data_IF_948512420457
#
_entry.id   IF_948512420457
#
_cell.length_a   1.000
_cell.length_b   1.000
_cell.length_c   1.000
_cell.angle_alpha   90.00
_cell.angle_beta   90.00
_cell.angle_gamma   90.00
#
_symmetry.space_group_name_H-M   'P 1'
#
loop_
_entity.id
_entity.type
_entity.pdbx_description
1 polymer ?
#
# COMPACT_ATOMS: atom_id res chain seq x y z
N UNK A 1 1.54 -18.21 -1.07
CA UNK A 1 1.84 -16.48 -1.42
C UNK A 1 0.87 -15.50 -1.02
N UNK A 2 0.90 -14.68 -0.69
CA UNK A 2 0.22 -13.48 -0.16
C UNK A 2 -1.17 -13.25 -1.86
N UNK A 3 -0.82 -13.26 -3.31
CA UNK A 3 -1.57 -12.59 -3.89
C UNK A 3 -2.41 -14.03 -4.39
N UNK A 4 -1.51 -14.83 -4.49
CA UNK A 4 -2.42 -16.87 -4.67
C UNK A 4 -3.90 -16.37 -3.45
N UNK A 5 -3.24 -16.24 -1.99
CA UNK A 5 -4.33 -16.34 -1.06
C UNK A 5 -5.75 -14.90 -1.09
N UNK A 6 -4.77 -14.03 -1.57
CA UNK A 6 -5.69 -12.35 -2.21
C UNK A 6 -6.49 -13.26 -3.57
N UNK A 7 -6.39 -14.22 -4.33
CA UNK A 7 -6.93 -14.19 -5.99
C UNK A 7 -7.86 -15.52 -5.34
N UNK A 8 -7.43 -16.43 -4.61
CA UNK A 8 -8.57 -17.64 -3.49
C UNK A 8 -9.43 -17.53 -2.60
N UNK A 9 -9.56 -15.97 -1.82
CA UNK A 9 -10.91 -15.67 -1.06
C UNK A 9 -11.12 -14.90 -1.88
N UNK A 10 -10.85 -14.08 -2.75
CA UNK A 10 -11.70 -13.61 -4.08
C UNK A 10 -12.60 -14.34 -4.87
N UNK A 11 -12.26 -15.53 -5.23
CA UNK A 11 -12.70 -16.45 -5.80
C UNK A 11 -13.70 -17.02 -4.78
N UNK A 12 -13.38 -17.32 -3.92
CA UNK A 12 -14.06 -17.97 -2.78
C UNK A 12 -15.82 -17.17 -2.51
N UNK A 13 -15.67 -15.92 -2.18
CA UNK A 13 -16.64 -14.84 -2.30
C UNK A 13 -17.64 -14.82 -3.65
N UNK A 14 -16.63 -14.68 -4.70
CA UNK A 14 -17.60 -14.19 -6.21
C UNK A 14 -17.86 -15.74 -6.59
N UNK A 15 -17.43 -16.98 -6.30
CA UNK A 15 -18.36 -18.13 -6.74
C UNK A 15 -17.76 -18.21 -8.15
N UNK A 16 -16.83 -17.25 -8.98
CA UNK A 16 -16.61 -17.89 -10.18
C UNK A 16 -14.50 -17.84 -9.78
N UNK A 17 -13.95 -18.26 -11.29
CA UNK A 17 -12.66 -18.20 -11.02
C UNK A 17 -11.94 -16.64 -11.64
N UNK A 18 -11.08 -16.37 -11.11
CA UNK A 18 -10.61 -14.70 -11.09
C UNK A 18 -9.15 -14.60 -11.92
N UNK A 19 -8.99 -14.57 -13.42
CA UNK A 19 -7.82 -14.53 -14.32
C UNK A 19 -7.12 -12.98 -14.11
N UNK A 20 -7.53 -12.24 -13.95
CA UNK A 20 -6.94 -11.03 -14.12
C UNK A 20 -7.25 -9.72 -13.22
N UNK A 21 -6.21 -9.40 -12.99
CA UNK A 21 -5.95 -8.45 -11.86
C UNK A 21 -5.43 -6.96 -12.40
N UNK A 22 -5.93 -6.10 -11.75
CA UNK A 22 -5.18 -4.67 -11.80
C UNK A 22 -4.14 -4.59 -10.62
N UNK A 23 -3.17 -4.33 -10.39
CA UNK A 23 -2.25 -4.18 -8.98
C UNK A 23 -1.87 -3.06 -8.52
N UNK A 24 -1.94 -2.07 -7.95
CA UNK A 24 -1.39 -1.20 -7.29
C UNK A 24 -0.12 -0.97 -6.94
N UNK A 25 0.79 0.01 -6.89
CA UNK A 25 2.66 0.04 -6.55
C UNK A 25 2.49 1.34 -5.68
N UNK A 26 3.81 1.07 -5.31
CA UNK A 26 4.04 2.75 -4.57
C UNK A 26 4.44 3.43 -5.83
N UNK A 27 4.41 4.82 -5.65
CA UNK A 27 4.87 5.88 -7.06
C UNK A 27 5.94 5.35 -7.12
N UNK A 28 6.86 5.80 -6.28
CA UNK A 28 8.07 5.74 -6.48
C UNK A 28 9.06 4.52 -6.80
N UNK A 29 8.27 2.90 -7.23
CA UNK A 29 8.38 2.03 -8.11
C UNK A 29 9.50 2.02 -9.18
N UNK A 30 10.57 1.79 -8.62
CA UNK A 30 11.23 1.30 -10.14
C UNK A 30 10.46 0.55 -11.02
N UNK A 31 11.19 0.57 -12.94
CA UNK A 31 10.71 -0.90 -13.72
C UNK A 31 11.19 -1.75 -13.01
N UNK A 32 12.13 -2.54 -12.41
CA UNK A 32 12.65 -3.54 -12.12
C UNK A 32 11.33 -3.93 -10.91
N UNK A 33 11.17 -2.89 -9.95
CA UNK A 33 9.77 -3.64 -8.79
C UNK A 33 9.24 -3.66 -9.48
N UNK A 34 8.66 -2.97 -10.42
CA UNK A 34 7.20 -2.99 -11.46
C UNK A 34 6.96 -4.59 -11.72
N UNK A 35 8.40 -5.12 -12.51
CA UNK A 35 8.36 -6.28 -13.17
C UNK A 35 8.16 -7.55 -12.07
N UNK A 36 8.76 -7.25 -10.87
CA UNK A 36 8.68 -7.87 -10.28
C UNK A 36 7.45 -8.25 -9.64
N UNK A 37 6.34 -7.60 -9.40
CA UNK A 37 5.01 -7.45 -8.62
C UNK A 37 4.72 -7.87 -9.84
N UNK A 38 4.39 -8.03 -11.19
CA UNK A 38 4.45 -8.55 -12.23
C UNK A 38 3.86 -10.11 -12.01
N UNK A 39 5.73 -10.61 -12.34
CA UNK A 39 5.96 -11.53 -12.60
C UNK A 39 5.33 -12.84 -10.87
N UNK A 40 5.78 -11.81 -9.83
CA UNK A 40 4.85 -12.64 -8.91
C UNK A 40 3.19 -12.70 -8.34
N UNK A 41 2.76 -11.81 -9.60
CA UNK A 41 1.00 -12.14 -10.17
C UNK A 41 0.67 -13.43 -10.47
N UNK A 42 1.76 -13.68 -11.86
CA UNK A 42 1.86 -15.08 -12.84
C UNK A 42 2.00 -16.17 -12.21
N UNK A 43 3.26 -16.02 -10.99
CA UNK A 43 3.34 -17.04 -9.94
C UNK A 43 1.80 -17.46 -9.62
N UNK A 44 1.33 -16.29 -8.96
CA UNK A 44 0.04 -16.11 -8.10
C UNK A 44 -1.33 -17.10 -9.26
N UNK A 45 -1.30 -17.25 -10.53
CA UNK A 45 -1.69 -17.73 -11.24
C UNK A 45 -2.82 -16.14 -11.79
N UNK A 46 -2.45 -15.17 -11.98
CA UNK A 46 -3.03 -13.76 -11.91
C UNK A 46 -2.21 -12.97 -13.19
N UNK A 47 -3.20 -12.72 -14.59
CA UNK A 47 -2.55 -12.09 -15.53
C UNK A 47 -2.82 -10.43 -14.79
N UNK A 48 -1.47 -9.61 -15.12
CA UNK A 48 -2.02 -8.32 -15.15
C UNK A 48 -2.33 -7.15 -15.73
N UNK A 49 -3.63 -6.40 -15.77
CA UNK A 49 -4.10 -5.75 -16.72
C UNK A 49 -3.36 -4.38 -16.69
N UNK A 50 -2.92 -4.32 -15.54
CA UNK A 50 -2.02 -3.08 -15.75
C UNK A 50 -1.46 -2.56 -14.14
N UNK A 51 -0.45 -2.25 -14.17
CA UNK A 51 -0.11 -1.78 -12.93
C UNK A 51 -0.45 -0.44 -12.66
N UNK A 52 -0.64 -0.02 -11.51
CA UNK A 52 -1.45 1.34 -11.17
C UNK A 52 -0.56 1.81 -10.35
N UNK A 53 -0.10 3.00 -10.34
CA UNK A 53 0.42 3.77 -8.92
C UNK A 53 -0.62 4.23 -8.03
N UNK A 54 -0.48 3.83 -6.61
CA UNK A 54 -1.30 4.14 -5.55
C UNK A 54 -2.26 5.38 -5.54
N UNK A 55 -1.46 6.71 -5.51
CA UNK A 55 -1.88 8.21 -5.91
C UNK A 55 -2.85 7.94 -6.89
N UNK A 56 -2.51 7.66 -8.24
CA UNK A 56 -3.72 7.40 -9.22
C UNK A 56 -4.96 6.17 -9.18
N UNK A 57 -4.44 5.54 -8.06
CA UNK A 57 -6.00 4.65 -7.51
C UNK A 57 -6.48 5.37 -6.55
N UNK A 58 -6.27 6.06 -5.55
CA UNK A 58 -7.22 7.41 -5.01
C UNK A 58 -7.56 8.19 -5.59
N UNK A 59 -6.96 8.46 -6.93
CA UNK A 59 -7.52 9.85 -7.59
C UNK A 59 -9.26 9.19 -7.98
N UNK A 60 -8.92 7.92 -8.43
CA UNK A 60 -9.98 7.75 -9.23
C UNK A 60 -11.08 6.57 -8.50
N UNK A 61 -10.86 6.53 -7.31
CA UNK A 61 -11.56 5.99 -6.16
C UNK A 61 -12.30 7.69 -5.62
N UNK A 62 -11.94 8.74 -5.28
CA UNK A 62 -12.18 9.71 -4.57
C UNK A 62 -13.02 10.15 -5.67
N UNK A 63 -13.30 9.82 -6.92
CA UNK A 63 -14.03 10.75 -7.89
C UNK A 63 -14.19 12.00 -8.77
N UNK A 64 -12.18 12.23 -8.35
CA UNK A 64 -11.63 13.42 -8.77
C UNK A 64 -11.93 13.55 -10.35
N UNK A 65 -11.63 12.77 -11.08
CA UNK A 65 -11.78 12.11 -12.36
C UNK A 65 -12.85 13.63 -12.96
N UNK A 66 -14.25 13.54 -12.43
CA UNK A 66 -14.75 14.32 -13.19
C UNK A 66 -15.10 16.26 -12.62
N UNK A 67 -13.96 16.17 -12.33
CA UNK A 67 -13.45 17.60 -11.77
C UNK A 67 -14.05 18.64 -12.96
N UNK A 68 -14.66 19.63 -13.29
CA UNK A 68 -15.07 20.48 -14.40
C UNK A 68 -13.41 20.76 -14.73
N UNK A 69 -13.34 21.47 -16.14
CA UNK A 69 -12.43 22.93 -16.52
C UNK A 69 -10.65 23.05 -16.06
N UNK A 70 -11.34 23.17 -15.10
CA UNK A 70 -9.84 23.74 -14.20
C UNK A 70 -9.03 22.63 -12.96
N UNK A 71 -7.95 22.48 -13.04
CA UNK A 71 -6.90 21.68 -12.43
C UNK A 71 -7.32 21.45 -10.91
N UNK A 72 -7.56 20.34 -10.60
CA UNK A 72 -7.67 20.17 -9.16
C UNK A 72 -6.31 19.42 -8.72
N UNK A 73 -5.33 20.47 -7.38
CA UNK A 73 -4.37 19.78 -6.79
C UNK A 73 -5.18 18.88 -5.41
N UNK A 74 -4.61 17.52 -5.49
CA UNK A 74 -4.52 16.89 -4.28
C UNK A 74 -3.65 15.96 -3.84
N UNK A 75 -3.60 16.48 -2.39
CA UNK A 75 -2.35 15.37 -1.81
C UNK A 75 -2.61 14.00 -0.95
N UNK A 76 -2.20 13.51 -1.57
CA UNK A 76 -2.51 11.53 -1.24
C UNK A 76 -1.53 11.68 0.32
N UNK A 77 -2.32 11.29 0.90
CA UNK A 77 -1.43 10.81 2.41
C UNK A 77 -1.65 9.57 2.69
N UNK A 78 -0.38 8.80 2.70
CA UNK A 78 -0.75 7.36 2.62
C UNK A 78 0.28 7.10 3.73
N UNK A 79 -0.28 6.91 5.35
CA UNK A 79 0.59 6.12 6.01
C UNK A 79 0.10 4.64 6.01
N UNK A 80 0.87 3.22 5.95
CA UNK A 80 0.69 1.97 5.65
C UNK A 80 1.28 1.47 6.72
N UNK A 81 1.77 0.38 6.95
CA UNK A 81 1.93 -0.77 7.65
C UNK A 81 3.59 -0.58 8.16
N UNK A 82 3.91 -0.50 6.85
CA UNK A 82 6.09 0.39 7.17
C UNK A 82 6.34 1.07 6.47
N UNK A 83 5.71 1.97 5.11
CA UNK A 83 5.75 3.11 4.93
C UNK A 83 5.02 3.95 4.58
N UNK A 84 5.61 5.52 4.74
CA UNK A 84 4.55 6.77 4.61
C UNK A 84 5.05 7.71 3.59
N UNK A 85 4.09 7.61 2.51
CA UNK A 85 4.31 8.22 1.10
C UNK A 85 3.33 9.55 0.90
N UNK A 86 3.77 10.42 0.53
CA UNK A 86 3.27 11.57 0.62
C UNK A 86 2.94 11.92 -1.25
N UNK A 87 2.21 11.93 -1.78
CA UNK A 87 1.86 12.62 -3.16
C UNK A 87 1.12 13.25 -3.62
N UNK A 88 1.39 14.86 -4.21
CA UNK A 88 1.04 15.55 -4.80
C UNK A 88 0.32 15.65 -5.88
N UNK A 89 -0.63 15.48 -6.41
CA UNK A 89 -1.84 14.81 -7.88
C UNK A 89 -2.60 16.23 -8.18
N UNK A 90 -2.13 16.42 -9.95
CA UNK A 90 -2.66 17.33 -10.40
C UNK A 90 -3.72 16.55 -10.96
N UNK A 91 -5.14 16.94 -11.03
CA UNK A 91 -6.23 16.21 -11.67
C UNK A 91 -6.62 17.26 -12.39
N UNK A 92 -7.33 16.75 -13.44
CA UNK A 92 -8.19 17.12 -14.93
C UNK A 92 -8.79 16.20 -15.96
N UNK A 93 -10.21 16.12 -15.37
CA UNK A 93 -10.71 15.21 -16.50
C UNK A 93 -10.05 13.59 -16.05
N UNK A 94 -9.73 13.16 -17.09
CA UNK A 94 -9.02 11.90 -16.73
C UNK A 94 -7.57 11.95 -17.16
N UNK A 95 -7.12 13.32 -17.23
CA UNK A 95 -5.33 13.51 -17.01
C UNK A 95 -5.42 13.65 -15.55
N UNK A 96 -4.06 12.90 -15.17
CA UNK A 96 -3.36 13.15 -13.55
C UNK A 96 -2.10 12.59 -14.08
N UNK A 97 -1.61 13.67 -13.46
CA UNK A 97 -0.39 14.16 -13.13
C UNK A 97 0.50 13.93 -12.00
N UNK A 98 1.71 13.80 -11.54
CA UNK A 98 2.10 13.42 -10.28
C UNK A 98 2.88 14.51 -10.47
N UNK A 99 2.81 15.80 -9.29
CA UNK A 99 3.63 16.65 -9.38
C UNK A 99 4.79 16.48 -8.38
N UNK A 100 4.90 15.63 -7.29
CA UNK A 100 6.32 15.56 -6.59
C UNK A 100 5.22 14.27 -5.67
N UNK A 101 6.81 13.79 -5.18
CA UNK A 101 6.29 12.29 -4.40
C UNK A 101 7.41 12.35 -3.54
N UNK A 102 6.97 12.45 -1.98
CA UNK A 102 8.18 11.82 -0.64
C UNK A 102 8.12 11.21 -0.12
N UNK A 103 8.45 10.84 1.16
CA UNK A 103 7.83 10.25 2.09
C UNK A 103 8.80 9.75 3.33
N UNK A 104 8.77 8.65 3.90
CA UNK A 104 9.66 7.85 4.72
C UNK A 104 9.48 5.76 4.28
N UNK A 105 10.65 5.72 3.72
CA UNK A 105 10.03 4.05 3.60
C UNK A 105 10.10 3.15 4.76
N UNK A 106 10.59 4.09 5.94
CA UNK A 106 10.96 3.16 6.92
C UNK A 106 9.83 3.76 8.23
N UNK A 107 9.22 4.02 8.28
CA UNK A 107 7.97 4.73 8.65
C UNK A 107 6.62 4.24 8.53
N UNK A 108 5.70 3.48 9.33
CA UNK A 108 4.88 3.13 9.68
C UNK A 108 3.98 2.52 10.45
N UNK A 109 2.82 1.77 10.70
CA UNK A 109 2.20 1.48 11.70
C UNK A 109 2.87 -0.16 12.59
N UNK A 110 4.03 -0.74 12.13
CA UNK A 110 5.06 -1.38 13.13
C UNK A 110 5.78 -0.93 13.74
N UNK A 111 6.35 0.64 13.63
CA UNK A 111 6.73 1.40 14.51
C UNK A 111 5.76 1.85 15.87
N UNK A 112 4.30 2.12 15.19
CA UNK A 112 3.88 2.26 16.67
C UNK A 112 3.74 1.54 17.40
N UNK A 113 3.29 -0.17 16.69
CA UNK A 113 3.22 -1.11 17.52
C UNK A 113 4.49 -1.67 18.41
N UNK A 114 5.69 -1.32 17.66
CA UNK A 114 6.98 -1.31 18.37
C UNK A 114 7.22 -0.77 19.56
N UNK A 115 6.57 0.45 19.27
CA UNK A 115 6.65 1.59 20.77
C UNK A 115 6.05 1.22 21.60
N UNK A 116 4.54 0.55 21.03
CA UNK A 116 3.71 -0.32 22.38
C UNK A 116 4.36 -0.98 22.83
N UNK A 117 4.98 -2.16 22.36
CA UNK A 117 5.40 -3.66 22.96
C UNK A 117 6.42 -3.29 23.59
N UNK A 118 7.43 -2.29 23.32
CA UNK A 118 8.63 -1.68 24.04
C UNK A 118 7.82 -1.11 25.53
N UNK A 119 6.97 -0.22 25.10
CA UNK A 119 6.50 0.23 26.88
C UNK A 119 5.95 -0.74 27.83
N UNK A 120 5.57 -1.50 26.51
CA UNK A 120 4.35 -2.37 27.75
C UNK A 120 5.77 -3.75 28.46
N UNK A 121 6.56 -3.93 27.63
CA UNK A 121 8.41 -5.19 27.93
C UNK A 121 8.65 -3.76 29.32
N UNK A 122 9.04 -2.97 29.39
CA UNK A 122 9.42 -1.83 30.42
C UNK A 122 8.85 -1.83 31.48
N UNK A 123 7.67 -1.80 31.13
CA UNK A 123 6.31 -1.73 32.33
C UNK A 123 6.47 -3.24 33.61
N UNK A 124 6.14 -4.62 31.90
CA UNK A 124 6.58 -5.96 32.99
C UNK A 124 7.65 -5.97 33.59
N UNK A 125 8.77 -5.62 32.77
CA UNK A 125 10.21 -5.79 33.94
C UNK A 125 9.84 -4.64 35.38
N UNK A 126 9.23 -3.71 35.07
CA UNK A 126 9.33 -2.85 36.42
C UNK A 126 8.45 -3.67 37.61
N UNK A 127 7.06 -4.27 36.71
CA UNK A 127 6.48 -4.59 37.86
C UNK A 127 6.31 -6.06 38.33
N UNK A 128 7.03 -6.79 37.57
CA UNK A 128 7.81 -8.71 38.04
C UNK A 128 8.97 -8.93 37.97
N UNK A 129 10.34 -7.30 37.55
CA UNK A 129 11.38 -8.03 37.64
C UNK A 129 11.90 -9.26 36.95
N UNK A 130 10.99 -9.12 35.92
CA UNK A 130 11.45 -10.80 34.88
C UNK A 130 11.69 -9.84 33.41
N UNK A 131 12.43 -10.06 32.70
CA UNK A 131 12.74 -9.36 31.24
C UNK A 131 12.18 -10.68 30.33
N UNK A 132 11.08 -10.51 30.14
CA UNK A 132 10.10 -10.83 28.92
C UNK A 132 11.18 -10.88 27.53
N UNK A 133 11.78 -10.19 27.15
CA UNK A 133 12.73 -10.34 26.18
C UNK A 133 13.88 -11.33 26.16
N UNK A 134 14.41 -11.68 27.19
CA UNK A 134 15.10 -12.89 27.20
C UNK A 134 14.87 -14.27 27.66
N UNK A 135 13.47 -14.03 27.52
CA UNK A 135 12.51 -15.46 27.05
C UNK A 135 11.68 -16.42 26.23
N UNK A 136 12.50 -15.77 25.27
CA UNK A 136 12.64 -15.84 23.51
C UNK A 136 13.31 -16.78 23.11
#
# INVERSE_FOLDING_TARGET
>A
MILEKLKKNAEEFLGSEIEYAVITVPAYFNDSQRQATVDAAEVAGLKTIKILNEPTAVAIAYGILDSKDIYQKVLVYDLGGGTFDITVIQVKNSDIQVLATGGDTNLGGEDFSNNLVNFFIGKFQSDHNLDVKTDV
#
